data_IF_640445788945
#
_entry.id   IF_640445788945
#
_cell.length_a   1.000
_cell.length_b   1.000
_cell.length_c   1.000
_cell.angle_alpha   90.00
_cell.angle_beta   90.00
_cell.angle_gamma   90.00
#
_symmetry.space_group_name_H-M   'P 1'
#
loop_
_entity.id
_entity.type
_entity.pdbx_description
1 polymer ?
#
# COMPACT_ATOMS: atom_id res chain seq x y z
N UNK A 1 38.42 -37.72 -21.54
CA UNK A 1 37.04 -38.04 -20.65
C UNK A 1 36.39 -36.95 -20.76
N UNK A 2 35.59 -37.01 -22.18
CA UNK A 2 34.17 -36.66 -22.23
C UNK A 2 33.73 -35.53 -21.31
N UNK A 3 33.93 -34.00 -22.30
CA UNK A 3 33.25 -33.29 -23.44
C UNK A 3 31.85 -33.22 -22.69
N UNK A 4 31.39 -31.98 -23.04
CA UNK A 4 30.30 -31.01 -23.13
C UNK A 4 28.96 -32.00 -23.62
N UNK A 5 27.65 -31.31 -23.15
CA UNK A 5 26.58 -30.23 -23.91
C UNK A 5 25.39 -30.01 -22.88
N UNK A 6 25.40 -28.43 -23.33
CA UNK A 6 24.42 -28.24 -23.38
C UNK A 6 23.25 -28.68 -24.20
N UNK A 7 21.91 -28.39 -23.59
CA UNK A 7 20.73 -29.35 -23.93
C UNK A 7 19.27 -28.46 -24.10
N UNK A 8 19.23 -27.18 -24.91
CA UNK A 8 17.54 -26.85 -24.85
C UNK A 8 16.89 -27.58 -25.46
N UNK A 9 15.81 -28.32 -25.04
CA UNK A 9 14.59 -29.00 -25.27
C UNK A 9 13.80 -28.20 -26.52
N UNK A 10 13.92 -28.60 -28.01
CA UNK A 10 13.12 -28.25 -29.06
C UNK A 10 11.86 -29.24 -29.11
N UNK A 11 10.89 -28.45 -29.70
CA UNK A 11 10.46 -29.18 -30.36
C UNK A 11 9.45 -30.64 -30.31
N UNK A 12 7.95 -30.99 -29.76
CA UNK A 12 7.25 -31.78 -29.88
C UNK A 12 6.02 -31.20 -30.96
N UNK A 13 5.76 -31.28 -32.10
CA UNK A 13 5.32 -31.72 -33.25
C UNK A 13 3.55 -31.71 -33.04
N UNK A 14 3.31 -31.31 -33.94
CA UNK A 14 2.09 -30.97 -34.44
C UNK A 14 1.93 -32.90 -34.61
N UNK A 15 0.43 -33.24 -34.44
CA UNK A 15 -0.62 -34.41 -34.44
C UNK A 15 -1.62 -33.76 -35.78
N UNK A 16 -2.00 -33.42 -36.02
CA UNK A 16 -2.81 -33.46 -37.46
C UNK A 16 -4.18 -34.39 -37.31
N UNK A 17 -5.07 -34.34 -36.76
CA UNK A 17 -6.48 -34.67 -36.95
C UNK A 17 -7.55 -33.83 -37.72
N UNK A 18 -7.78 -34.38 -38.95
CA UNK A 18 -9.00 -34.41 -40.01
C UNK A 18 -9.76 -34.61 -39.34
N UNK A 19 -11.36 -33.71 -39.74
CA UNK A 19 -11.96 -33.66 -39.34
C UNK A 19 -13.15 -32.26 -40.08
N UNK A 20 -13.55 -31.96 -41.38
CA UNK A 20 -14.57 -31.46 -41.96
C UNK A 20 -15.44 -30.21 -41.13
N UNK A 21 -15.27 -29.30 -42.13
CA UNK A 21 -15.58 -28.05 -41.13
C UNK A 21 -15.61 -26.89 -42.12
N UNK A 22 -15.27 -26.62 -43.40
CA UNK A 22 -15.37 -25.37 -44.55
C UNK A 22 -16.49 -25.28 -44.67
N UNK A 23 -17.18 -24.13 -43.94
CA UNK A 23 -18.15 -23.62 -44.74
C UNK A 23 -17.65 -22.33 -45.72
N UNK A 24 -17.71 -22.59 -47.20
CA UNK A 24 -16.99 -21.40 -47.16
C UNK A 24 -17.09 -20.31 -47.87
N UNK A 25 -16.52 -19.25 -47.74
CA UNK A 25 -16.74 -18.08 -48.19
C UNK A 25 -17.35 -17.97 -49.80
N UNK A 26 -18.28 -18.07 -49.95
CA UNK A 26 -19.23 -18.27 -51.54
C UNK A 26 -19.00 -16.97 -52.09
N UNK A 27 -18.13 -16.75 -52.82
CA UNK A 27 -17.84 -15.79 -54.09
C UNK A 27 -18.55 -16.90 -54.97
N UNK A 28 -19.78 -15.96 -55.64
CA UNK A 28 -20.41 -15.34 -57.29
C UNK A 28 -20.89 -14.28 -56.99
N UNK A 29 -20.43 -13.41 -58.39
CA UNK A 29 -20.32 -13.60 -59.46
C UNK A 29 -21.68 -13.65 -59.99
N UNK A 30 -22.30 -12.37 -60.10
CA UNK A 30 -22.70 -11.96 -61.21
C UNK A 30 -23.43 -11.04 -61.45
N UNK A 31 -23.08 -9.46 -62.04
CA UNK A 31 -23.99 -8.75 -62.40
C UNK A 31 -23.92 -8.23 -63.73
N UNK A 32 -24.46 -8.18 -64.70
CA UNK A 32 -24.34 -7.85 -66.23
C UNK A 32 -23.79 -6.83 -66.88
N UNK A 33 -22.72 -6.79 -67.70
CA UNK A 33 -22.35 -5.84 -68.12
C UNK A 33 -23.83 -4.65 -68.59
N UNK A 34 -23.36 -3.42 -68.40
CA UNK A 34 -24.12 -2.53 -68.91
C UNK A 34 -22.90 -1.50 -69.47
N UNK A 35 -23.17 -1.60 -71.19
CA UNK A 35 -22.36 -0.98 -71.59
C UNK A 35 -22.75 0.81 -71.98
N UNK A 36 -21.68 1.62 -71.81
CA UNK A 36 -22.24 3.04 -71.70
C UNK A 36 -20.72 3.58 -71.70
N UNK A 37 -20.28 3.68 -72.77
CA UNK A 37 -19.28 4.52 -72.84
C UNK A 37 -19.33 6.77 -73.00
N UNK A 38 -18.78 7.09 -72.68
CA UNK A 38 -18.53 8.40 -72.23
C UNK A 38 -17.11 9.19 -71.61
N UNK A 39 -15.80 9.37 -72.40
CA UNK A 39 -15.20 10.60 -72.76
C UNK A 39 -14.61 10.89 -71.66
N UNK A 40 -13.33 11.61 -71.96
CA UNK A 40 -12.57 12.57 -72.19
C UNK A 40 -12.02 13.34 -71.14
N UNK A 41 -10.26 12.85 -70.38
CA UNK A 41 -9.90 14.14 -70.16
C UNK A 41 -9.55 14.91 -69.64
N UNK A 42 -9.51 14.91 -68.42
CA UNK A 42 -8.93 16.23 -67.54
C UNK A 42 -8.95 16.00 -66.03
N UNK A 43 -7.20 16.02 -65.86
CA UNK A 43 -6.71 15.76 -64.55
C UNK A 43 -7.30 17.10 -63.87
N UNK A 44 -7.77 16.93 -62.51
CA UNK A 44 -7.62 17.18 -61.27
C UNK A 44 -7.54 15.89 -60.07
N UNK A 45 -6.22 15.63 -59.94
CA UNK A 45 -6.35 14.36 -58.78
C UNK A 45 -6.38 15.14 -57.49
N UNK A 46 -7.52 15.37 -57.04
CA UNK A 46 -7.92 15.86 -55.60
C UNK A 46 -7.19 15.16 -54.59
N UNK A 47 -6.14 15.13 -54.14
CA UNK A 47 -5.41 14.46 -52.88
C UNK A 47 -6.60 14.32 -51.70
N UNK A 48 -7.62 13.09 -51.95
CA UNK A 48 -7.80 13.00 -50.18
C UNK A 48 -7.11 13.01 -49.15
N UNK A 49 -6.79 13.86 -48.15
CA UNK A 49 -6.26 13.99 -47.10
C UNK A 49 -7.05 13.00 -46.64
N UNK A 50 -6.29 11.89 -46.00
CA UNK A 50 -6.48 10.68 -45.06
C UNK A 50 -6.58 11.37 -44.10
N UNK A 51 -7.21 11.79 -43.09
CA UNK A 51 -6.92 11.61 -41.86
C UNK A 51 -6.37 10.43 -41.16
N UNK A 52 -5.40 9.84 -40.53
CA UNK A 52 -5.26 8.87 -39.83
C UNK A 52 -6.39 8.49 -38.69
N UNK A 53 -6.56 7.14 -39.51
CA UNK A 53 -8.19 6.60 -38.49
C UNK A 53 -7.41 7.00 -37.47
N UNK A 54 -7.91 7.46 -36.63
CA UNK A 54 -7.34 7.62 -35.01
C UNK A 54 -8.07 6.00 -34.38
N UNK A 55 -7.32 4.98 -34.61
CA UNK A 55 -7.47 4.14 -33.17
C UNK A 55 -7.36 5.00 -32.05
N UNK A 56 -8.54 4.96 -31.48
CA UNK A 56 -8.60 5.38 -30.47
C UNK A 56 -8.64 4.10 -30.04
N UNK A 57 -7.50 3.77 -29.60
CA UNK A 57 -6.75 3.09 -28.32
C UNK A 57 -7.07 3.20 -27.32
N UNK A 58 -8.07 3.03 -26.45
CA UNK A 58 -8.81 2.99 -25.38
C UNK A 58 -7.73 3.03 -24.27
N UNK A 59 -7.60 3.27 -23.43
CA UNK A 59 -6.51 3.08 -22.62
C UNK A 59 -6.74 1.23 -22.08
N UNK A 60 -6.00 0.58 -22.35
CA UNK A 60 -5.79 -0.73 -21.57
C UNK A 60 -5.76 -0.54 -20.39
N UNK A 61 -6.93 -1.14 -20.21
CA UNK A 61 -7.28 -0.33 -18.37
C UNK A 61 -6.17 -0.77 -17.63
N UNK A 62 -5.49 0.36 -16.62
CA UNK A 62 -4.61 0.22 -16.12
C UNK A 62 -5.51 0.59 -14.90
N UNK A 63 -6.15 -0.32 -13.87
CA UNK A 63 -6.60 -0.61 -12.52
C UNK A 63 -5.81 -1.63 -11.65
N UNK A 64 -4.94 -1.00 -11.19
CA UNK A 64 -4.35 -2.71 -10.26
C UNK A 64 -3.72 -1.94 -9.11
N UNK A 65 -4.88 -1.52 -8.01
CA UNK A 65 -4.41 -1.19 -6.79
C UNK A 65 -3.59 -2.09 -5.94
N UNK A 66 -3.07 -1.71 -5.25
CA UNK A 66 -2.44 -2.64 -4.10
C UNK A 66 -3.21 -2.09 -2.66
N UNK A 67 -3.16 -3.87 -2.10
CA UNK A 67 -4.04 -3.33 -0.62
C UNK A 67 -2.84 -2.45 0.24
N UNK A 68 -3.47 -1.36 1.01
CA UNK A 68 -2.92 -0.52 1.92
C UNK A 68 -2.06 -1.22 2.64
N UNK A 69 -0.37 -0.10 3.34
CA UNK A 69 0.23 -0.87 3.98
C UNK A 69 0.09 -1.07 5.45
N UNK A 70 -1.02 0.17 5.85
CA UNK A 70 -0.91 0.83 6.82
C UNK A 70 0.50 1.35 8.14
N UNK A 71 1.13 1.66 6.85
CA UNK A 71 2.20 3.03 7.69
C UNK A 71 1.79 4.03 8.25
N UNK A 72 2.73 4.59 9.00
CA UNK A 72 2.33 5.99 9.94
C UNK A 72 2.68 5.54 11.13
N UNK A 73 2.75 6.56 11.98
CA UNK A 73 3.06 6.65 13.24
C UNK A 73 1.66 5.27 14.61
N UNK A 74 1.79 4.85 14.98
CA UNK A 74 0.82 3.93 15.84
C UNK A 74 1.10 4.83 17.46
N UNK A 75 2.15 4.91 17.88
CA UNK A 75 2.20 5.68 19.31
C UNK A 75 2.84 7.35 19.39
N UNK A 76 1.93 8.26 19.56
CA UNK A 76 2.30 9.59 19.56
C UNK A 76 3.18 9.90 20.94
N UNK A 77 3.18 11.56 21.06
CA UNK A 77 4.17 11.76 21.76
C UNK A 77 3.46 12.37 23.25
N UNK A 78 4.52 11.49 24.40
CA UNK A 78 3.67 11.66 25.70
C UNK A 78 3.20 10.83 25.86
N UNK A 79 2.72 9.66 25.21
CA UNK A 79 1.73 8.27 25.59
C UNK A 79 2.82 7.33 26.01
N UNK A 80 2.36 6.50 27.03
CA UNK A 80 3.21 5.78 27.45
C UNK A 80 3.78 4.10 26.37
N UNK A 81 4.80 4.11 26.38
CA UNK A 81 5.16 2.87 25.49
C UNK A 81 5.99 1.60 26.82
N UNK A 82 5.66 0.32 26.22
CA UNK A 82 6.37 -0.40 26.41
C UNK A 82 7.34 -1.26 26.08
N UNK A 83 8.67 -1.27 26.07
CA UNK A 83 9.43 -2.38 25.64
C UNK A 83 9.28 -3.56 24.70
N UNK A 84 9.55 -3.09 23.18
CA UNK A 84 8.91 -4.19 22.03
C UNK A 84 7.98 -2.83 21.53
N UNK A 85 7.52 -1.75 22.31
CA UNK A 85 6.00 -1.67 21.40
C UNK A 85 6.81 -0.60 19.87
N UNK A 86 5.86 -1.18 18.71
CA UNK A 86 6.27 0.03 17.64
C UNK A 86 5.82 0.97 17.58
N UNK A 87 6.88 2.17 17.71
CA UNK A 87 6.05 3.87 17.49
C UNK A 87 5.93 3.98 16.23
N UNK A 88 6.30 3.75 14.77
CA UNK A 88 6.75 4.12 13.74
C UNK A 88 6.71 2.88 12.78
N UNK A 89 6.08 2.42 11.54
CA UNK A 89 6.07 1.90 10.33
C UNK A 89 6.66 3.12 9.38
N UNK A 90 7.28 3.02 8.80
CA UNK A 90 7.51 4.24 7.71
C UNK A 90 8.79 3.14 6.29
N UNK A 91 8.32 4.04 5.54
CA UNK A 91 9.24 3.72 3.78
C UNK A 91 10.50 4.92 4.19
N UNK A 92 11.44 4.10 3.85
CA UNK A 92 13.04 4.91 4.07
C UNK A 92 12.85 5.32 5.97
N UNK A 93 13.90 6.32 6.12
CA UNK A 93 14.24 7.11 7.56
C UNK A 93 13.85 8.62 7.58
N UNK A 94 12.54 8.52 7.47
CA UNK A 94 11.64 10.09 8.07
C UNK A 94 12.14 10.79 9.33
N UNK A 95 11.71 9.86 10.24
CA UNK A 95 12.59 9.68 11.74
C UNK A 95 13.53 8.63 11.89
N UNK A 96 14.37 9.44 12.69
CA UNK A 96 15.81 8.82 13.30
C UNK A 96 15.70 8.51 14.34
N UNK A 97 15.84 7.00 15.06
CA UNK A 97 16.24 6.34 16.39
C UNK A 97 16.94 7.46 17.25
N UNK A 98 16.48 7.54 18.13
CA UNK A 98 17.16 8.85 19.29
C UNK A 98 17.41 7.70 20.50
N UNK A 99 17.33 8.40 21.59
CA UNK A 99 18.07 7.78 23.22
C UNK A 99 16.76 6.37 23.15
N UNK A 100 16.93 5.17 23.61
CA UNK A 100 16.26 4.42 24.13
C UNK A 100 14.95 3.46 22.94
N UNK A 101 15.76 3.68 21.66
CA UNK A 101 14.57 3.23 20.94
C UNK A 101 15.45 2.79 19.67
N UNK A 102 15.15 1.14 19.09
CA UNK A 102 15.66 0.81 18.10
C UNK A 102 15.14 1.36 17.26
N UNK A 103 15.90 0.41 15.31
CA UNK A 103 15.57 0.30 14.33
C UNK A 103 15.47 -0.87 13.61
N UNK A 104 14.39 -1.55 13.00
CA UNK A 104 14.15 -2.73 12.54
C UNK A 104 14.99 -2.46 11.01
N UNK A 105 14.94 -4.02 10.15
CA UNK A 105 15.40 -3.94 9.01
C UNK A 105 14.52 -2.82 7.99
N UNK A 106 12.99 -2.85 8.02
CA UNK A 106 12.12 -2.24 7.29
C UNK A 106 12.47 -0.27 7.90
N UNK A 107 13.34 -0.27 8.58
CA UNK A 107 13.15 1.32 9.30
C UNK A 107 11.95 1.41 10.18
N UNK A 108 11.85 0.17 10.90
CA UNK A 108 10.20 0.40 11.74
C UNK A 108 11.22 0.70 12.91
N UNK A 109 10.57 1.82 13.65
CA UNK A 109 11.02 1.95 14.96
C UNK A 109 10.02 1.52 16.03
N UNK A 110 10.73 0.90 16.97
CA UNK A 110 10.36 0.45 18.52
C UNK A 110 11.44 1.07 19.45
N UNK A 111 10.48 0.84 20.74
CA UNK A 111 11.08 0.88 21.72
C UNK A 111 11.74 0.02 22.60
N UNK A 112 12.61 0.18 23.21
CA UNK A 112 13.78 -0.63 24.28
C UNK A 112 13.05 -0.94 25.59
N UNK A 113 12.95 0.21 25.93
CA UNK A 113 12.58 0.65 27.35
C UNK A 113 10.93 1.14 27.68
N UNK A 114 10.27 1.00 28.88
CA UNK A 114 8.86 1.84 29.10
C UNK A 114 9.00 2.95 29.25
N UNK A 115 8.61 3.94 28.67
CA UNK A 115 8.45 5.35 29.12
C UNK A 115 7.55 6.13 28.93
N UNK A 116 7.65 7.47 28.10
CA UNK A 116 7.15 8.28 27.01
C UNK A 116 7.42 8.44 26.26
N UNK A 117 6.92 8.87 25.29
CA UNK A 117 7.63 8.68 23.93
C UNK A 117 7.72 10.62 23.43
N UNK A 118 8.81 10.66 22.63
CA UNK A 118 9.45 12.19 23.11
C UNK A 118 9.39 12.61 21.80
N UNK A 119 8.98 13.54 20.69
CA UNK A 119 9.29 13.14 19.46
C UNK A 119 10.42 15.10 19.56
N UNK A 120 12.05 14.75 18.95
CA UNK A 120 11.92 16.08 18.47
C UNK A 120 12.86 16.14 17.34
N UNK A 121 13.28 17.73 17.10
CA UNK A 121 13.61 17.99 15.90
C UNK A 121 14.89 19.11 15.69
N UNK A 122 16.17 18.41 15.22
CA UNK A 122 17.38 19.26 15.52
C UNK A 122 17.06 20.65 14.45
N UNK A 123 17.47 21.80 14.85
CA UNK A 123 17.21 23.17 14.37
C UNK A 123 18.71 22.99 13.02
N UNK A 124 19.73 22.04 13.23
CA UNK A 124 20.73 22.54 12.50
C UNK A 124 20.61 21.57 10.81
N UNK A 125 20.50 20.46 11.12
CA UNK A 125 19.70 19.21 10.46
C UNK A 125 18.57 19.04 9.72
N UNK A 126 17.96 19.77 10.76
CA UNK A 126 16.61 19.50 10.23
C UNK A 126 15.56 18.35 9.91
N UNK A 127 16.51 17.29 11.11
CA UNK A 127 16.43 15.76 11.09
C UNK A 127 15.35 15.88 12.38
N UNK A 128 14.45 14.50 11.97
CA UNK A 128 13.25 14.44 12.88
C UNK A 128 13.81 13.05 13.99
N UNK A 129 13.93 13.51 15.36
CA UNK A 129 14.22 12.03 16.07
C UNK A 129 13.37 11.17 17.13
N UNK A 130 13.08 10.31 17.34
CA UNK A 130 12.31 9.67 18.24
C UNK A 130 13.25 9.19 19.25
N UNK A 131 12.51 9.65 20.56
CA UNK A 131 13.79 9.20 21.67
C UNK A 131 11.98 8.62 22.59
N UNK A 132 12.84 7.92 23.90
CA UNK A 132 11.83 7.57 24.98
C UNK A 132 12.66 7.98 25.97
N UNK A 133 11.88 8.51 26.67
CA UNK A 133 11.93 8.96 28.11
C UNK A 133 11.35 8.07 29.09
N UNK A 134 12.87 7.27 29.73
CA UNK A 134 11.93 6.57 31.33
C UNK A 134 10.66 6.94 32.04
N UNK A 135 10.13 6.29 32.58
CA UNK A 135 9.48 6.98 33.66
C UNK A 135 10.18 7.34 34.91
N UNK A 136 10.33 8.23 35.82
CA UNK A 136 10.64 8.79 36.79
C UNK A 136 9.61 7.91 38.00
N UNK A 137 10.26 7.62 38.52
CA UNK A 137 10.32 5.84 39.48
C UNK A 137 8.63 6.49 40.55
N UNK A 138 8.64 8.21 40.54
CA UNK A 138 7.31 8.16 41.07
C UNK A 138 5.77 7.87 40.55
N UNK A 139 5.83 7.69 39.24
CA UNK A 139 4.56 7.87 38.94
C UNK A 139 3.74 6.10 38.83
N UNK A 140 4.67 5.55 39.67
CA UNK A 140 3.94 3.96 39.39
C UNK A 140 4.32 3.94 41.28
N UNK A 141 4.12 4.88 42.11
CA UNK A 141 3.92 4.71 43.68
C UNK A 141 2.53 5.41 44.10
N UNK A 142 2.20 6.12 43.24
CA UNK A 142 0.85 7.51 43.95
C UNK A 142 -0.64 6.54 43.61
N UNK A 143 -0.35 4.67 42.77
CA UNK A 143 -1.74 3.80 43.03
C UNK A 143 -1.94 3.58 43.90
N UNK A 144 -0.31 3.56 44.57
CA UNK A 144 -0.11 2.06 45.56
C UNK A 144 -0.42 2.61 46.88
N UNK A 145 -0.03 3.92 47.13
CA UNK A 145 -0.62 4.63 48.42
C UNK A 145 -1.75 5.09 48.73
N UNK A 146 -2.71 5.20 47.17
CA UNK A 146 -4.31 5.48 47.74
C UNK A 146 -5.08 4.25 47.56
N UNK A 147 -4.73 2.73 47.46
CA UNK A 147 -5.22 1.72 47.86
C UNK A 147 -5.27 1.55 49.46
N UNK A 148 -3.86 1.92 50.00
CA UNK A 148 -3.71 1.90 51.18
C UNK A 148 -4.08 2.33 52.61
N UNK A 149 -4.88 3.52 51.61
CA UNK A 149 -5.77 4.37 52.35
C UNK A 149 -7.37 4.68 52.13
N UNK A 150 -7.48 3.93 50.96
CA UNK A 150 -8.61 3.19 50.65
C UNK A 150 -9.24 1.71 51.82
N UNK A 151 -8.38 1.47 51.85
CA UNK A 151 -8.45 -0.06 52.87
C UNK A 151 -8.18 0.40 54.56
N UNK A 152 -7.82 1.61 54.72
CA UNK A 152 -8.21 2.34 56.51
C UNK A 152 -8.91 2.83 56.76
N UNK A 153 -9.91 2.97 55.86
CA UNK A 153 -11.47 3.83 55.99
C UNK A 153 -12.00 2.89 56.65
N UNK A 154 -12.89 2.65 57.68
CA UNK A 154 -13.98 1.30 58.19
C UNK A 154 -14.86 2.42 57.29
N UNK A 155 -16.06 1.22 56.61
CA UNK A 155 -16.99 1.36 56.07
C UNK A 155 -17.90 1.97 57.02
N UNK A 156 -17.81 2.22 58.31
CA UNK A 156 -18.59 2.52 59.96
C UNK A 156 -19.10 4.08 59.89
N UNK A 157 -19.02 4.99 59.04
CA UNK A 157 -18.91 6.43 59.30
C UNK A 157 -19.97 6.86 58.31
N UNK A 158 -20.52 6.07 57.27
CA UNK A 158 -20.96 6.65 56.25
C UNK A 158 -22.94 6.15 56.44
N UNK A 159 -23.34 5.96 57.71
CA UNK A 159 -24.59 5.48 58.35
C UNK A 159 -25.16 6.99 59.15
N UNK A 160 -24.78 8.51 59.33
CA UNK A 160 -24.81 9.17 60.06
C UNK A 160 -25.85 10.26 59.31
N UNK A 161 -24.83 10.63 58.17
CA UNK A 161 -26.45 11.69 57.59
C UNK A 161 -27.49 11.61 57.23
N UNK A 162 -28.13 10.48 57.29
CA UNK A 162 -29.84 10.60 56.79
C UNK A 162 -30.95 10.25 57.74
N UNK A 163 -30.53 11.62 58.48
CA UNK A 163 -31.88 12.03 59.17
C UNK A 163 -32.63 13.29 58.55
N UNK A 164 -33.66 12.87 58.05
CA UNK A 164 -34.25 14.12 57.64
C UNK A 164 -34.63 15.32 58.27
N UNK A 165 -34.26 16.65 58.46
CA UNK A 165 -35.12 17.29 59.32
C UNK A 165 -36.71 17.15 59.32
N UNK A 166 -37.57 16.81 59.88
CA UNK A 166 -38.56 17.38 60.68
C UNK A 166 -39.25 18.57 60.03
#
# INVERSE_FOLDING_TARGET
MQRLTAGWRLAGRCQALTSLGAEACGAARECSAISGGGVAAAGVQWQQLRFASKKQGGSTQNTKDSQPKYLGVKLFGGQKCIAGNIIMRQRGTEFHPGTNVGMGRDHTIYSLIEGRVRFSRDTRTKRRYISVDPPLDSDTAAGAQQQQQQRLVPAATQQLQQQPAL
#
